data_IF_356825552635
#
_entry.id   IF_356825552635
#
_cell.length_a   1.000
_cell.length_b   1.000
_cell.length_c   1.000
_cell.angle_alpha   90.00
_cell.angle_beta   90.00
_cell.angle_gamma   90.00
#
_symmetry.space_group_name_H-M   'P 1'
#
loop_
_entity.id
_entity.type
_entity.pdbx_description
1 polymer ?
#
# COMPACT_ATOMS: atom_id res chain seq x y z
N UNK A 1 -20.15 -29.12 12.84
CA UNK A 1 -20.46 -27.78 12.78
C UNK A 1 -19.51 -27.11 12.39
N UNK A 2 -18.75 -26.99 13.46
CA UNK A 2 -17.51 -25.82 14.08
C UNK A 2 -16.13 -26.12 13.10
N UNK A 3 -16.11 -27.04 12.55
CA UNK A 3 -15.26 -27.50 11.29
C UNK A 3 -14.92 -26.68 10.21
N UNK A 4 -16.85 -26.63 9.79
CA UNK A 4 -17.03 -25.63 8.50
C UNK A 4 -16.72 -24.12 8.97
N UNK A 5 -16.82 -23.66 9.70
CA UNK A 5 -17.07 -21.94 10.60
C UNK A 5 -15.36 -21.82 10.18
N UNK A 6 -14.64 -22.54 10.90
CA UNK A 6 -13.08 -22.23 11.24
C UNK A 6 -12.75 -22.43 9.69
N UNK A 7 -12.75 -23.33 8.47
CA UNK A 7 -12.74 -23.13 7.21
C UNK A 7 -12.63 -21.79 6.69
N UNK A 8 -14.00 -21.30 7.17
CA UNK A 8 -14.24 -19.83 6.42
C UNK A 8 -13.81 -18.72 7.00
N UNK A 9 -13.70 -19.18 8.28
CA UNK A 9 -12.46 -18.14 8.87
C UNK A 9 -11.36 -17.92 8.43
N UNK A 10 -10.18 -18.84 7.89
CA UNK A 10 -9.25 -19.39 7.35
C UNK A 10 -9.29 -18.37 5.61
N UNK A 11 -10.43 -18.65 5.13
CA UNK A 11 -10.61 -17.95 3.97
C UNK A 11 -10.19 -16.40 4.11
N UNK A 12 -11.80 -16.46 4.88
CA UNK A 12 -11.63 -14.93 5.01
C UNK A 12 -10.18 -14.00 5.56
N UNK A 13 -9.25 -14.40 6.03
CA UNK A 13 -8.50 -13.96 6.87
C UNK A 13 -7.01 -13.84 5.40
N UNK A 14 -7.04 -15.13 4.87
CA UNK A 14 -6.25 -14.99 3.57
C UNK A 14 -7.28 -13.44 2.94
N UNK A 15 -8.04 -13.70 2.35
CA UNK A 15 -8.79 -12.68 1.54
C UNK A 15 -8.54 -11.08 2.43
N UNK A 16 -8.86 -11.40 3.09
CA UNK A 16 -8.19 -9.99 3.95
C UNK A 16 -6.50 -9.27 3.69
N UNK A 17 -5.73 -10.50 4.13
CA UNK A 17 -4.19 -10.23 3.73
C UNK A 17 -3.82 -9.46 2.03
N UNK A 18 -4.80 -10.53 1.30
CA UNK A 18 -4.46 -10.38 0.34
C UNK A 18 -5.14 -8.61 -0.31
N UNK A 19 -5.98 -8.23 0.08
CA UNK A 19 -6.36 -6.97 -0.07
C UNK A 19 -5.81 -6.00 0.91
N UNK A 20 -5.30 -6.27 2.09
CA UNK A 20 -4.32 -4.97 2.46
C UNK A 20 -3.12 -5.49 1.48
N UNK A 21 -2.21 -6.71 1.26
CA UNK A 21 -1.24 -6.81 0.23
C UNK A 21 -1.44 -5.91 -1.21
N UNK A 22 -2.18 -5.77 -1.57
CA UNK A 22 -3.20 -5.35 -2.87
C UNK A 22 -2.67 -3.64 -2.75
N UNK A 23 -3.63 -3.06 -1.36
CA UNK A 23 -3.30 -1.76 -1.32
C UNK A 23 -1.85 -1.29 -1.29
N UNK A 24 -0.71 -2.11 -1.21
CA UNK A 24 0.20 -1.87 -0.72
C UNK A 24 0.64 -2.19 -1.93
N UNK A 25 0.26 -2.25 -3.33
CA UNK A 25 1.11 -2.95 -4.45
C UNK A 25 2.15 -4.16 -4.28
N UNK A 26 1.70 -4.56 -3.05
CA UNK A 26 2.12 -6.06 -3.17
C UNK A 26 1.37 -7.00 -4.09
N UNK A 27 1.70 -6.47 -4.88
CA UNK A 27 0.61 -7.93 -5.91
C UNK A 27 1.17 -9.08 -6.46
N UNK A 28 2.15 -9.55 -6.08
CA UNK A 28 2.73 -10.70 -5.71
C UNK A 28 2.34 -11.33 -5.09
N UNK A 29 2.39 -11.19 -3.67
CA UNK A 29 2.00 -11.67 -2.44
C UNK A 29 0.55 -11.74 -1.97
N UNK A 30 0.09 -10.57 -2.58
CA UNK A 30 -1.91 -10.71 -2.75
C UNK A 30 -2.36 -11.82 -3.60
N UNK A 31 -1.66 -11.83 -4.84
CA UNK A 31 -2.20 -13.42 -5.65
C UNK A 31 -1.78 -14.70 -4.69
N UNK A 32 -0.70 -14.80 -4.06
CA UNK A 32 -0.31 -15.84 -3.52
C UNK A 32 -1.25 -16.16 -2.43
N UNK A 33 -1.57 -14.99 -1.48
CA UNK A 33 -2.79 -15.00 -0.50
C UNK A 33 -4.24 -15.41 -0.95
N UNK A 34 -4.49 -15.35 -1.96
CA UNK A 34 -5.91 -15.51 -2.94
C UNK A 34 -6.14 -17.20 -3.31
N UNK A 35 -4.11 -17.34 -3.55
CA UNK A 35 -4.26 -19.03 -4.29
C UNK A 35 -4.46 -20.02 -3.11
N UNK A 36 -3.95 -19.12 -1.80
CA UNK A 36 -4.02 -19.73 -0.30
C UNK A 36 -5.37 -19.78 -0.17
N UNK A 37 -6.24 -18.98 -0.48
CA UNK A 37 -8.02 -19.11 -0.28
C UNK A 37 -8.77 -19.95 -0.85
N UNK A 38 -8.38 -20.29 -2.16
CA UNK A 38 -8.78 -20.70 -3.17
C UNK A 38 -8.66 -22.25 -2.58
N UNK A 39 -7.43 -22.73 -2.48
CA UNK A 39 -6.53 -23.91 -1.68
C UNK A 39 -7.60 -24.80 -0.41
N UNK A 40 -8.61 -23.57 0.21
CA UNK A 40 -9.09 -23.92 1.03
C UNK A 40 -10.45 -24.16 0.79
N UNK A 41 -11.48 -22.98 -0.17
CA UNK A 41 -12.63 -23.09 -0.23
C UNK A 41 -12.33 -22.31 -1.91
N UNK A 42 -12.45 -23.20 -3.24
CA UNK A 42 -12.52 -22.56 -4.24
C UNK A 42 -13.85 -21.48 -4.61
N UNK A 43 -14.92 -22.01 -4.08
CA UNK A 43 -16.24 -21.26 -4.27
C UNK A 43 -16.70 -19.89 -3.37
N UNK A 44 -15.48 -19.59 -2.75
CA UNK A 44 -16.16 -18.73 -2.11
C UNK A 44 -15.99 -17.02 -2.59
N UNK A 45 -17.33 -16.67 -2.36
CA UNK A 45 -17.44 -14.99 -3.41
C UNK A 45 -16.49 -14.33 -2.80
N UNK A 46 -15.69 -13.92 -1.98
CA UNK A 46 -15.06 -12.57 -1.18
C UNK A 46 -13.49 -13.16 -1.97
N UNK A 47 -13.20 -14.08 -2.58
CA UNK A 47 -11.97 -14.38 -3.71
C UNK A 47 -12.10 -13.81 -4.66
N UNK A 48 -13.60 -13.86 -5.21
CA UNK A 48 -13.94 -13.14 -6.49
C UNK A 48 -13.60 -11.81 -6.44
N UNK A 49 -14.19 -11.15 -5.20
CA UNK A 49 -14.16 -9.70 -5.01
C UNK A 49 -12.58 -9.09 -4.79
N UNK A 50 -12.30 -9.93 -4.21
CA UNK A 50 -10.54 -10.10 -3.73
C UNK A 50 -9.74 -10.08 -4.83
N UNK A 51 -10.29 -10.34 -5.97
CA UNK A 51 -10.14 -10.44 -7.12
C UNK A 51 -9.67 -9.96 -8.40
N UNK A 52 -10.88 -9.08 -8.29
CA UNK A 52 -10.91 -7.80 -9.01
C UNK A 52 -10.67 -6.84 -8.59
N UNK A 53 -11.07 -6.44 -6.73
CA UNK A 53 -9.93 -5.34 -6.59
C UNK A 53 -8.44 -5.48 -6.83
N UNK A 54 -7.89 -6.98 -7.11
CA UNK A 54 -6.35 -6.98 -7.19
C UNK A 54 -6.28 -6.26 -8.27
N UNK A 55 -7.24 -6.38 -9.53
CA UNK A 55 -6.88 -6.31 -11.03
C UNK A 55 -6.68 -4.79 -10.77
N UNK A 56 -8.18 -4.35 -10.32
CA UNK A 56 -8.31 -2.84 -10.27
C UNK A 56 -6.90 -1.98 -9.93
N UNK A 57 -6.38 -2.33 -8.30
CA UNK A 57 -5.16 -1.86 -7.95
C UNK A 57 -3.88 -1.93 -9.30
N UNK A 58 -4.36 -3.09 -10.08
CA UNK A 58 -3.03 -3.18 -10.66
C UNK A 58 -3.64 -2.26 -12.20
N UNK A 59 -4.49 -2.19 -12.44
CA UNK A 59 -4.80 -1.27 -13.63
C UNK A 59 -4.63 0.11 -13.47
N UNK A 60 -4.67 0.77 -11.63
CA UNK A 60 -4.74 2.08 -11.28
C UNK A 60 -3.44 2.80 -11.75
N UNK A 61 -2.45 2.70 -12.39
CA UNK A 61 -1.10 3.24 -13.06
C UNK A 61 -0.46 3.92 -11.57
N UNK A 62 -1.29 3.57 -10.17
CA UNK A 62 -0.62 4.53 -9.08
C UNK A 62 0.93 3.79 -8.67
N UNK A 63 1.60 4.73 -8.65
CA UNK A 63 3.08 4.24 -7.86
C UNK A 63 3.22 3.88 -6.44
N UNK A 64 4.21 2.93 -6.30
CA UNK A 64 3.98 2.22 -4.93
C UNK A 64 5.94 2.25 -4.73
N UNK A 65 6.11 2.60 -3.37
CA UNK A 65 7.45 2.65 -3.06
C UNK A 65 7.54 2.06 -1.39
N UNK A 66 7.71 1.24 -1.76
CA UNK A 66 8.47 0.36 -0.23
C UNK A 66 9.66 0.85 0.39
N UNK A 67 9.52 1.05 2.04
CA UNK A 67 10.41 1.86 1.90
C UNK A 67 10.97 0.66 3.60
N UNK A 68 12.68 0.78 3.19
CA UNK A 68 13.17 -0.10 4.16
C UNK A 68 12.82 -0.03 5.59
N UNK A 69 12.69 -0.31 6.77
CA UNK A 69 12.03 -0.22 7.91
C UNK A 69 13.74 -0.57 8.35
N UNK A 70 14.37 -0.72 8.14
CA UNK A 70 15.77 -0.76 9.05
C UNK A 70 16.39 0.44 8.34
N UNK A 71 16.50 1.13 7.73
CA UNK A 71 16.70 2.35 7.26
C UNK A 71 15.51 3.52 7.62
N UNK A 72 14.69 3.27 7.49
CA UNK A 72 13.57 3.88 8.73
C UNK A 72 13.99 4.46 10.08
N UNK A 73 13.99 3.67 11.02
CA UNK A 73 14.54 3.04 11.93
C UNK A 73 15.61 4.13 12.57
N UNK A 74 16.73 4.23 11.38
CA UNK A 74 18.14 4.71 11.23
C UNK A 74 17.87 5.88 11.05
N UNK A 75 16.94 6.42 10.61
CA UNK A 75 16.56 7.36 9.60
C UNK A 75 17.77 8.39 8.34
N UNK A 76 18.33 7.00 7.96
CA UNK A 76 20.07 7.16 6.87
C UNK A 76 19.51 8.52 6.27
N UNK A 77 20.65 8.86 5.49
CA UNK A 77 20.43 9.58 4.53
C UNK A 77 20.18 9.03 3.07
N UNK A 78 19.85 7.75 3.22
CA UNK A 78 19.86 7.04 2.11
C UNK A 78 18.32 6.98 2.01
N UNK A 79 17.37 6.71 2.62
CA UNK A 79 16.09 6.80 3.19
C UNK A 79 15.23 8.35 2.75
N UNK A 80 16.32 9.35 3.09
CA UNK A 80 16.09 10.35 3.25
C UNK A 80 15.75 10.89 1.74
N UNK A 81 17.25 10.68 0.84
CA UNK A 81 17.23 11.19 0.08
C UNK A 81 16.00 10.54 -1.37
N UNK A 82 15.50 9.24 -0.94
CA UNK A 82 14.55 8.19 -1.31
C UNK A 82 13.20 9.01 -0.99
N UNK A 83 13.18 9.57 0.08
CA UNK A 83 11.58 10.14 0.29
C UNK A 83 11.65 11.73 -0.61
N UNK A 84 12.12 11.97 -0.20
CA UNK A 84 13.06 13.12 -1.08
C UNK A 84 12.57 13.22 -2.84
N UNK A 85 13.09 11.93 -3.04
CA UNK A 85 13.14 11.73 -4.43
C UNK A 85 11.72 11.47 -4.82
N UNK A 86 11.27 10.65 -3.89
CA UNK A 86 9.00 10.29 -3.78
C UNK A 86 8.52 11.63 -3.98
N UNK A 87 8.89 12.73 -3.31
CA UNK A 87 7.83 14.32 -2.63
C UNK A 87 8.42 14.78 -3.87
N UNK A 88 9.18 14.54 -4.65
CA UNK A 88 9.33 15.61 -6.11
C UNK A 88 8.46 14.87 -7.63
N UNK A 89 8.55 13.50 -7.46
CA UNK A 89 7.96 12.76 -8.28
C UNK A 89 6.42 12.84 -7.82
N UNK A 90 5.75 13.35 -6.83
CA UNK A 90 4.39 13.48 -6.22
C UNK A 90 4.35 15.08 -6.88
N UNK A 91 5.00 15.87 -6.67
CA UNK A 91 4.96 17.37 -7.05
C UNK A 91 5.02 17.17 -8.92
N UNK A 92 5.60 16.83 -9.44
CA UNK A 92 5.83 16.64 -10.70
C UNK A 92 4.52 16.14 -11.59
N UNK A 93 3.78 15.01 -10.62
CA UNK A 93 2.78 14.60 -11.21
C UNK A 93 1.49 15.25 -10.42
N UNK A 94 1.26 16.04 -9.75
CA UNK A 94 0.45 16.46 -8.98
C UNK A 94 -0.60 15.48 -8.19
N UNK A 95 0.78 14.20 -7.61
CA UNK A 95 -0.27 13.72 -7.34
C UNK A 95 -0.72 13.21 -6.22
N UNK A 96 -1.89 12.82 -5.71
CA UNK A 96 -2.56 12.40 -4.39
C UNK A 96 -1.44 11.76 -3.40
N UNK A 97 -0.89 11.75 -2.64
CA UNK A 97 -0.19 10.70 -1.90
C UNK A 97 -0.87 9.58 -0.79
N UNK A 98 -0.16 8.48 -0.47
CA UNK A 98 -0.88 8.19 0.55
C UNK A 98 0.14 7.36 1.60
N UNK A 99 0.87 7.59 2.72
CA UNK A 99 1.64 7.33 3.36
C UNK A 99 1.17 5.83 4.16
N UNK A 100 1.40 4.93 4.56
CA UNK A 100 1.35 4.08 5.15
C UNK A 100 2.64 3.71 6.07
N UNK A 101 2.21 3.55 7.12
CA UNK A 101 3.44 2.83 8.17
C UNK A 101 2.94 2.41 9.77
N UNK A 102 3.79 1.92 10.19
CA UNK A 102 3.51 1.21 11.13
C UNK A 102 2.73 1.66 12.99
N UNK A 103 3.51 3.33 12.94
CA UNK A 103 2.84 4.00 13.29
C UNK A 103 2.99 5.57 13.32
N UNK A 104 2.08 6.66 13.65
CA UNK A 104 2.05 8.00 13.69
C UNK A 104 3.42 8.39 13.58
N UNK A 105 4.06 7.94 14.17
CA UNK A 105 5.65 9.09 14.80
C UNK A 105 6.34 8.48 13.62
N UNK A 106 6.48 7.59 13.04
CA UNK A 106 7.09 7.54 11.20
C UNK A 106 6.57 7.94 10.46
N UNK A 107 5.03 7.62 10.20
CA UNK A 107 4.41 8.16 9.54
C UNK A 107 4.34 10.07 9.29
N UNK A 108 4.60 10.87 10.27
CA UNK A 108 4.72 12.19 10.89
C UNK A 108 6.10 12.65 9.98
N UNK A 109 7.13 11.33 10.29
CA UNK A 109 8.23 11.59 10.08
C UNK A 109 8.43 11.68 8.49
N UNK A 110 8.29 10.25 8.18
CA UNK A 110 8.11 10.77 6.33
C UNK A 110 7.84 11.81 5.16
N UNK A 111 6.33 12.16 5.92
CA UNK A 111 5.79 13.18 5.40
C UNK A 111 6.38 14.53 5.76
N UNK A 112 7.62 14.55 6.89
CA UNK A 112 8.25 15.68 7.40
C UNK A 112 9.20 16.02 6.38
N UNK A 113 10.01 14.71 5.80
CA UNK A 113 10.92 14.66 5.14
C UNK A 113 10.17 15.05 3.39
N UNK A 114 9.02 14.33 3.29
CA UNK A 114 8.65 14.89 2.13
C UNK A 114 8.25 16.43 1.75
N UNK A 115 7.38 16.67 2.67
CA UNK A 115 7.53 18.83 2.59
C UNK A 115 8.55 19.14 2.28
N UNK A 116 9.72 19.04 3.89
CA UNK A 116 11.22 19.27 3.39
C UNK A 116 11.85 19.92 1.69
N UNK A 117 11.59 19.02 1.09
CA UNK A 117 11.96 18.40 -0.34
C UNK A 117 11.54 19.69 -1.22
N UNK A 118 9.83 19.76 -1.34
CA UNK A 118 9.20 20.31 -2.09
C UNK A 118 8.90 21.82 -1.44
N UNK A 119 9.72 22.23 -1.09
CA UNK A 119 9.20 23.52 -0.53
C UNK A 119 8.37 24.58 -0.91
N UNK A 120 7.69 25.39 -0.33
CA UNK A 120 6.80 26.45 -1.35
C UNK A 120 5.45 25.33 -2.34
N UNK A 121 5.61 23.85 -2.17
CA UNK A 121 4.63 23.61 -2.89
C UNK A 121 3.94 22.39 -1.69
N UNK A 122 2.39 22.38 -2.21
CA UNK A 122 1.41 21.65 -1.15
C UNK A 122 1.30 20.65 -1.67
N UNK A 123 1.93 19.25 -1.11
CA UNK A 123 1.35 18.14 -0.75
C UNK A 123 0.03 17.78 -0.57
N UNK A 124 -0.77 17.07 -1.45
CA UNK A 124 -1.77 16.56 -0.80
C UNK A 124 -1.91 15.15 -0.53
N UNK A 125 -2.76 14.80 0.38
CA UNK A 125 -1.89 13.23 0.76
C UNK A 125 -2.72 12.69 2.56
N UNK A 126 -2.88 11.64 2.38
CA UNK A 126 -3.44 11.03 3.37
C UNK A 126 -2.23 9.92 4.36
N UNK A 127 -2.34 9.61 5.59
CA UNK A 127 -1.96 8.73 6.35
C UNK A 127 -2.19 7.28 6.81
N UNK A 128 -2.13 6.18 6.57
CA UNK A 128 -3.17 5.41 7.21
C UNK A 128 -1.88 4.15 8.33
N UNK A 129 -2.09 3.58 8.92
CA UNK A 129 -1.61 2.87 9.56
C UNK A 129 -1.65 1.22 9.07
N UNK A 130 -0.25 0.90 8.69
CA UNK A 130 -0.45 -0.67 7.97
C UNK A 130 1.39 -0.96 8.77
N UNK A 131 1.31 -2.40 8.92
CA UNK A 131 2.35 -3.25 8.86
C UNK A 131 3.53 -2.48 8.70
N UNK A 132 3.79 -2.64 6.84
CA UNK A 132 4.72 -1.79 6.39
C UNK A 132 5.10 -0.32 6.12
N UNK A 133 5.94 -0.02 5.58
CA UNK A 133 6.48 1.13 5.59
C UNK A 133 5.73 1.57 3.90
N UNK A 134 5.21 2.55 3.41
CA UNK A 134 5.58 2.69 2.14
C UNK A 134 5.01 4.41 1.63
N UNK A 135 4.70 4.58 0.35
CA UNK A 135 4.14 5.79 -0.54
C UNK A 135 3.71 5.49 -1.08
N UNK A 136 2.43 5.49 -1.50
CA UNK A 136 1.72 5.09 -2.79
C UNK A 136 1.64 6.87 -3.39
N UNK A 137 1.93 6.92 -4.63
CA UNK A 137 1.31 8.18 -5.24
C UNK A 137 0.00 7.81 -6.61
N UNK A 138 -0.80 8.21 -6.02
CA UNK A 138 -1.99 8.28 -7.07
C UNK A 138 -2.07 9.46 -7.98
N UNK A 139 -1.84 8.69 -9.26
CA UNK A 139 -1.40 10.15 -10.37
C UNK A 139 -2.82 10.10 -10.82
N UNK A 140 -3.58 11.69 -10.95
CA UNK A 140 -4.89 12.21 -11.98
C UNK A 140 -4.95 11.34 -13.02
N UNK A 141 -6.00 11.22 -13.08
CA UNK A 141 -6.86 10.55 -14.07
C UNK A 141 -6.33 11.52 -15.81
N UNK A 142 -5.90 11.03 -16.56
CA UNK A 142 -5.35 11.91 -17.91
C UNK A 142 -6.74 12.72 -17.67
N UNK A 143 -7.21 13.74 -18.55
CA UNK A 143 -8.26 14.49 -19.11
C UNK A 143 -8.03 14.38 -20.25
N UNK A 144 -8.77 13.32 -21.41
CA UNK A 144 -8.80 13.11 -22.25
C UNK A 144 -9.56 14.52 -23.04
#
# INVERSE_FOLDING_TARGET
VIALEGLEDIVLRYVELAQDASRQGLFEEAETLLGRARYVNPAHPAIVEAGDLLQAEKDSGDLFFELNAGELAQRSEAIQQEIATIAEQARENEAFFLITAPSDDVARWIFSVMREAVSGYRLRGNIELASRSGVRLRLPEAED
#
